data_IF_032056865021
#
_entry.id   IF_032056865021
#
_cell.length_a   1.000
_cell.length_b   1.000
_cell.length_c   1.000
_cell.angle_alpha   90.00
_cell.angle_beta   90.00
_cell.angle_gamma   90.00
#
_symmetry.space_group_name_H-M   'P 1'
#
loop_
_entity.id
_entity.type
_entity.pdbx_description
1 polymer ?
#
# COMPACT_ATOMS: atom_id res chain seq x y z
N UNK A 1 30.22 -29.39 54.31
CA UNK A 1 30.25 -29.25 53.12
C UNK A 1 29.10 -29.67 52.04
N UNK A 2 28.25 -30.25 52.64
CA UNK A 2 26.81 -31.26 52.25
C UNK A 2 25.73 -30.26 51.75
N UNK A 3 25.58 -29.03 52.77
CA UNK A 3 24.31 -28.53 52.55
C UNK A 3 24.87 -27.19 51.60
N UNK A 4 25.95 -26.69 51.54
CA UNK A 4 25.83 -25.81 50.18
C UNK A 4 26.12 -26.02 49.06
N UNK A 5 26.18 -27.75 48.55
CA UNK A 5 26.35 -28.45 47.52
C UNK A 5 24.76 -28.77 46.92
N UNK A 6 24.25 -28.66 47.87
CA UNK A 6 22.49 -29.21 47.44
C UNK A 6 22.18 -27.49 47.01
N UNK A 7 21.77 -26.93 47.48
CA UNK A 7 21.37 -24.94 47.38
C UNK A 7 22.00 -24.95 46.03
N UNK A 8 23.28 -25.16 46.11
CA UNK A 8 23.84 -25.09 44.38
C UNK A 8 23.38 -25.76 43.36
N UNK A 9 23.16 -26.71 43.56
CA UNK A 9 22.19 -27.81 42.70
C UNK A 9 20.75 -27.43 42.22
N UNK A 10 20.36 -27.09 43.74
CA UNK A 10 18.67 -26.67 43.54
C UNK A 10 18.65 -25.11 42.09
N UNK A 11 19.67 -24.49 42.62
CA UNK A 11 19.68 -23.14 41.82
C UNK A 11 20.20 -23.06 40.12
N UNK A 12 20.89 -24.46 39.97
CA UNK A 12 21.11 -24.38 38.57
C UNK A 12 20.45 -25.30 38.06
N UNK A 13 19.06 -26.65 38.56
CA UNK A 13 18.25 -26.87 38.05
C UNK A 13 17.03 -26.34 37.85
N UNK A 14 17.32 -25.27 38.50
CA UNK A 14 15.98 -23.41 38.08
C UNK A 14 15.92 -22.41 37.41
N UNK A 15 17.74 -22.47 37.12
CA UNK A 15 18.08 -22.14 35.97
C UNK A 15 18.22 -22.71 34.67
N UNK A 16 18.22 -23.66 34.88
CA UNK A 16 17.99 -24.72 33.73
C UNK A 16 16.79 -24.83 32.84
N UNK A 17 15.99 -24.93 33.87
CA UNK A 17 14.27 -24.83 33.76
C UNK A 17 13.75 -23.57 33.06
N UNK A 18 14.18 -22.54 33.58
CA UNK A 18 13.72 -21.09 32.89
C UNK A 18 14.25 -21.08 31.43
N UNK A 19 15.03 -21.77 30.81
CA UNK A 19 16.00 -21.55 29.87
C UNK A 19 14.92 -22.37 28.26
N UNK A 20 14.37 -23.35 28.96
CA UNK A 20 13.90 -23.96 28.00
C UNK A 20 12.01 -23.56 27.79
N UNK A 21 11.78 -22.99 28.15
CA UNK A 21 10.61 -22.14 27.66
C UNK A 21 11.05 -20.62 26.65
N UNK A 22 11.99 -20.93 25.87
CA UNK A 22 11.56 -20.03 24.61
C UNK A 22 10.63 -20.67 23.83
N UNK A 23 9.39 -19.52 23.87
CA UNK A 23 8.78 -20.23 23.35
C UNK A 23 8.58 -19.49 21.87
N UNK A 24 9.05 -20.98 20.49
CA UNK A 24 8.09 -20.56 19.28
C UNK A 24 7.05 -19.77 18.87
N UNK A 25 7.41 -18.74 19.46
CA UNK A 25 6.15 -17.37 18.75
C UNK A 25 6.18 -17.34 17.22
N UNK A 26 5.40 -17.44 16.64
CA UNK A 26 5.31 -16.99 15.47
C UNK A 26 5.36 -15.70 15.22
N UNK A 27 6.12 -15.30 14.58
CA UNK A 27 6.21 -14.12 14.00
C UNK A 27 5.08 -14.22 12.93
N UNK A 28 3.88 -13.51 13.38
CA UNK A 28 2.81 -12.68 12.86
C UNK A 28 3.44 -11.33 12.37
N UNK A 29 3.53 -11.24 10.79
CA UNK A 29 3.88 -10.28 10.27
C UNK A 29 2.38 -9.48 9.78
N UNK A 30 2.45 -8.44 10.13
CA UNK A 30 1.43 -7.53 9.52
C UNK A 30 1.38 -7.54 8.27
N UNK A 31 0.48 -8.13 7.66
CA UNK A 31 0.57 -8.47 5.91
C UNK A 31 -0.27 -7.15 5.26
N UNK A 32 0.52 -6.44 5.13
CA UNK A 32 -0.02 -5.52 3.69
C UNK A 32 -1.23 -5.70 2.40
N UNK A 33 -2.06 -5.31 3.32
CA UNK A 33 -3.58 -5.28 2.59
C UNK A 33 -3.39 -4.22 0.95
N UNK A 34 -3.58 -5.04 0.07
CA UNK A 34 -3.66 -4.35 -1.12
C UNK A 34 -4.71 -3.93 -1.69
N UNK A 35 -5.17 -2.89 -2.38
CA UNK A 35 -6.32 -2.14 -2.34
C UNK A 35 -6.15 -1.30 -3.65
N UNK A 36 -7.42 -1.18 -4.63
CA UNK A 36 -7.63 -0.21 -5.42
C UNK A 36 -8.66 0.97 -5.36
N UNK A 37 -8.50 1.98 -4.95
CA UNK A 37 -9.54 3.14 -4.54
C UNK A 37 -10.22 2.38 -3.27
N UNK A 38 -9.80 2.36 -2.33
CA UNK A 38 -10.51 1.26 -1.14
C UNK A 38 -10.97 0.32 -1.18
N UNK A 39 -11.30 -0.41 -2.54
CA UNK A 39 -11.18 -1.61 -2.53
C UNK A 39 -10.33 -2.91 -2.66
N UNK A 40 -10.89 -3.81 -1.70
CA UNK A 40 -9.93 -4.94 -1.24
C UNK A 40 -9.47 -5.48 -2.30
N UNK A 41 -8.16 -5.96 -2.76
CA UNK A 41 -8.07 -6.88 -3.10
C UNK A 41 -7.73 -8.36 -3.18
N UNK A 42 -8.50 -9.01 -3.46
CA UNK A 42 -8.85 -10.53 -2.51
C UNK A 42 -7.39 -11.29 -2.76
N UNK A 43 -6.19 -10.65 -2.74
CA UNK A 43 -4.86 -11.80 -2.02
C UNK A 43 -4.96 -13.09 -1.45
N UNK A 44 -6.11 -13.44 -0.87
CA UNK A 44 -6.17 -14.55 -0.32
C UNK A 44 -6.68 -15.82 -1.41
N UNK A 45 -6.80 -15.22 -2.43
CA UNK A 45 -7.68 -16.53 -4.07
C UNK A 45 -5.76 -16.66 -4.67
N UNK A 46 -5.42 -17.34 -4.84
CA UNK A 46 -3.59 -17.84 -5.04
C UNK A 46 -3.47 -17.31 -6.76
N UNK A 47 -5.15 -17.49 -7.26
CA UNK A 47 -4.70 -17.17 -8.94
C UNK A 47 -4.75 -15.39 -8.67
N UNK A 48 -5.10 -14.47 -7.85
CA UNK A 48 -5.41 -13.10 -7.67
C UNK A 48 -3.96 -13.28 -7.61
N UNK A 49 -3.46 -13.82 -6.09
CA UNK A 49 -2.17 -12.95 -5.90
C UNK A 49 -1.35 -13.64 -6.87
N UNK A 50 -1.09 -15.03 -7.44
CA UNK A 50 -0.12 -15.02 -8.86
C UNK A 50 -0.33 -14.48 -9.45
N UNK A 51 -1.13 -13.99 -10.20
CA UNK A 51 -1.75 -13.08 -11.30
C UNK A 51 -1.25 -11.36 -11.15
N UNK A 52 -1.15 -11.06 -9.85
CA UNK A 52 -0.99 -9.58 -9.61
C UNK A 52 0.73 -10.19 -9.21
N UNK A 53 1.31 -10.50 -8.79
CA UNK A 53 2.73 -11.23 -8.46
C UNK A 53 3.48 -11.09 -9.86
N UNK A 54 2.91 -11.92 -10.94
CA UNK A 54 3.56 -12.32 -12.08
C UNK A 54 3.56 -10.54 -12.79
N UNK A 55 2.42 -9.89 -12.68
CA UNK A 55 2.50 -8.45 -13.18
C UNK A 55 3.39 -7.52 -13.01
N UNK A 56 3.43 -7.67 -11.17
CA UNK A 56 4.72 -6.97 -10.98
C UNK A 56 6.32 -7.52 -11.66
N UNK A 57 6.36 -8.40 -11.36
CA UNK A 57 7.09 -9.25 -11.95
C UNK A 57 7.44 -8.96 -13.74
N UNK A 58 6.57 -8.55 -14.21
CA UNK A 58 6.59 -8.25 -15.71
C UNK A 58 7.16 -7.32 -15.65
N UNK A 59 6.19 -6.23 -14.87
CA UNK A 59 6.60 -4.52 -15.12
C UNK A 59 7.83 -4.51 -14.69
N UNK A 60 8.54 -5.22 -13.40
CA UNK A 60 10.17 -5.09 -13.01
C UNK A 60 11.24 -5.14 -14.10
N UNK A 61 10.94 -6.07 -15.55
CA UNK A 61 11.81 -6.29 -16.69
C UNK A 61 11.82 -4.85 -16.61
N UNK A 62 10.84 -3.99 -17.15
CA UNK A 62 11.26 -2.46 -17.71
C UNK A 62 11.50 -1.37 -16.29
N UNK A 63 12.11 -2.14 -15.28
CA UNK A 63 12.74 -1.27 -14.53
C UNK A 63 13.61 0.04 -14.52
N UNK A 64 14.04 -0.12 -15.89
CA UNK A 64 14.70 0.76 -16.42
C UNK A 64 13.77 2.01 -17.01
N UNK A 65 12.60 1.74 -17.09
CA UNK A 65 11.64 2.99 -17.60
C UNK A 65 11.07 3.69 -16.53
N UNK A 66 11.10 2.55 -14.91
CA UNK A 66 10.42 3.46 -13.95
C UNK A 66 10.88 4.51 -13.70
N UNK A 67 12.15 4.49 -13.51
CA UNK A 67 12.59 6.43 -13.28
C UNK A 67 12.22 7.61 -13.90
N UNK A 68 11.93 7.25 -15.48
CA UNK A 68 11.43 7.86 -16.60
C UNK A 68 9.89 8.17 -16.49
N UNK A 69 9.64 6.83 -16.14
CA UNK A 69 7.66 7.28 -15.48
C UNK A 69 7.38 8.01 -14.62
N UNK A 70 8.61 7.83 -13.31
CA UNK A 70 8.19 8.89 -12.12
C UNK A 70 8.43 10.29 -12.54
N UNK A 71 9.62 10.54 -13.37
CA UNK A 71 10.00 12.22 -13.63
C UNK A 71 8.12 12.63 -14.34
N UNK A 72 7.83 12.05 -15.10
CA UNK A 72 6.74 12.55 -15.58
C UNK A 72 5.52 12.78 -15.02
N UNK A 73 5.53 11.21 -13.59
CA UNK A 73 4.64 11.75 -12.85
C UNK A 73 4.71 12.73 -11.38
N UNK A 74 5.63 12.93 -11.53
CA UNK A 74 5.90 14.35 -10.45
C UNK A 74 5.64 15.61 -11.43
N UNK A 75 5.76 15.88 -12.80
CA UNK A 75 4.36 17.06 -13.58
C UNK A 75 3.74 16.75 -13.79
N UNK A 76 2.76 15.55 -13.96
CA UNK A 76 1.62 15.57 -14.30
C UNK A 76 0.79 14.84 -13.04
N UNK A 77 0.86 14.91 -11.89
CA UNK A 77 0.32 13.84 -10.81
C UNK A 77 -0.04 15.57 -10.36
N UNK A 78 0.55 16.36 -9.89
CA UNK A 78 0.36 18.02 -9.57
C UNK A 78 -0.56 18.62 -10.47
N UNK A 79 -1.17 18.51 -11.21
CA UNK A 79 -2.11 18.71 -11.88
C UNK A 79 -3.47 18.02 -11.92
N UNK A 80 -3.08 16.28 -12.42
CA UNK A 80 -4.08 15.28 -12.44
C UNK A 80 -4.83 15.48 -10.88
N UNK A 81 -4.35 15.10 -9.67
CA UNK A 81 -4.61 15.06 -8.44
C UNK A 81 -5.59 15.99 -7.87
N UNK A 82 -5.57 17.35 -7.99
CA UNK A 82 -6.42 18.30 -7.89
C UNK A 82 -7.67 18.03 -8.47
N UNK A 83 -7.55 17.46 -10.27
CA UNK A 83 -8.83 17.39 -10.95
C UNK A 83 -9.56 16.25 -9.73
N UNK A 84 -9.12 15.17 -10.15
CA UNK A 84 -9.64 14.03 -9.39
C UNK A 84 -10.31 14.01 -8.03
N UNK A 85 -9.88 14.62 -7.60
CA UNK A 85 -10.39 15.56 -6.05
C UNK A 85 -11.60 16.00 -5.98
N UNK A 86 -11.65 17.38 -7.01
CA UNK A 86 -12.54 17.78 -7.72
C UNK A 86 -13.94 17.27 -8.39
N UNK A 87 -13.74 16.09 -8.86
CA UNK A 87 -14.85 15.18 -9.50
C UNK A 87 -14.96 14.21 -8.16
N UNK A 88 -14.20 13.94 -7.01
CA UNK A 88 -14.73 12.97 -6.13
C UNK A 88 -14.02 11.89 -6.54
N UNK A 89 -13.04 11.75 -7.52
CA UNK A 89 -12.41 10.37 -8.32
C UNK A 89 -11.59 10.14 -7.43
N UNK A 90 -11.55 9.07 -6.70
CA UNK A 90 -10.19 8.49 -5.58
C UNK A 90 -8.54 8.64 -6.64
N UNK A 91 -7.73 9.01 -5.49
CA UNK A 91 -6.63 9.77 -6.02
C UNK A 91 -5.46 8.05 -6.85
N UNK A 92 -6.05 7.15 -6.43
CA UNK A 92 -5.68 5.57 -7.18
C UNK A 92 -5.39 5.77 -8.92
N UNK A 93 -6.55 6.57 -9.59
CA UNK A 93 -6.90 6.83 -10.88
C UNK A 93 -5.70 7.34 -11.14
N UNK A 94 -4.87 8.18 -10.58
CA UNK A 94 -3.81 9.04 -11.07
C UNK A 94 -2.69 7.99 -12.03
N UNK A 95 -2.75 6.53 -11.56
CA UNK A 95 -1.71 5.82 -12.10
C UNK A 95 -2.45 5.03 -13.42
N UNK A 96 -3.76 4.87 -13.49
CA UNK A 96 -4.33 4.79 -14.97
C UNK A 96 -3.93 5.38 -16.21
N UNK A 97 -3.05 6.74 -16.30
CA UNK A 97 -2.91 7.59 -17.66
C UNK A 97 -1.37 6.78 -17.31
N UNK A 98 -0.47 6.07 -16.68
CA UNK A 98 0.29 5.33 -16.91
C UNK A 98 0.43 4.44 -17.72
N UNK A 99 -0.94 3.48 -17.40
CA UNK A 99 -0.75 2.24 -18.08
C UNK A 99 -1.35 2.44 -19.16
N UNK A 100 -2.15 3.80 -19.70
CA UNK A 100 -2.67 3.76 -20.96
C UNK A 100 -1.47 4.42 -22.28
N UNK A 101 -0.58 5.66 -21.45
CA UNK A 101 -0.09 6.45 -22.21
C UNK A 101 1.58 6.28 -21.65
N UNK A 102 1.43 5.83 -20.69
CA UNK A 102 2.98 5.99 -19.75
C UNK A 102 3.13 8.08 -19.84
N UNK A 103 1.99 7.97 -19.48
CA UNK A 103 1.74 10.05 -19.16
C UNK A 103 2.33 10.48 -20.52
N UNK A 104 2.25 10.42 -21.62
CA UNK A 104 2.26 10.59 -23.15
C UNK A 104 1.07 11.19 -24.02
N UNK A 105 1.77 12.27 -24.45
CA UNK A 105 0.44 12.24 -25.73
C UNK A 105 0.45 10.97 -26.65
N UNK A 106 -0.09 9.95 -26.90
CA UNK A 106 0.25 8.95 -27.64
C UNK A 106 -1.22 9.22 -28.71
N UNK A 107 -0.96 8.39 -29.84
CA UNK A 107 -2.11 7.80 -30.76
C UNK A 107 -1.77 6.51 -30.65
N UNK A 108 -2.85 5.75 -30.22
CA UNK A 108 -3.65 4.51 -30.02
C UNK A 108 -3.29 3.99 -31.95
N UNK A 109 -2.91 2.65 -32.66
CA UNK A 109 -3.58 2.32 -33.84
C UNK A 109 -5.46 2.16 -33.98
N UNK A 110 -5.79 2.74 -33.18
CA UNK A 110 -7.24 2.16 -32.54
C UNK A 110 -7.94 3.82 -32.57
N UNK A 111 -7.27 4.54 -32.26
CA UNK A 111 -7.86 6.41 -32.28
C UNK A 111 -7.99 6.89 -31.48
N UNK A 112 -7.38 5.91 -29.77
CA UNK A 112 -7.62 6.58 -28.97
C UNK A 112 -6.52 7.56 -28.33
N UNK A 113 -6.49 8.64 -27.87
CA UNK A 113 -5.83 9.99 -28.15
C UNK A 113 -5.27 10.60 -26.96
N UNK A 114 -3.94 11.07 -26.34
CA UNK A 114 -3.53 11.41 -25.22
C UNK A 114 -3.48 10.64 -24.28
N UNK A 115 -2.97 11.88 -23.35
CA UNK A 115 -2.64 11.52 -22.36
C UNK A 115 -3.21 10.18 -21.24
N UNK A 116 -4.99 9.92 -21.39
CA UNK A 116 -5.60 9.11 -21.16
C UNK A 116 -6.54 8.32 -22.07
N UNK A 117 -5.60 8.17 -23.40
CA UNK A 117 -6.47 7.72 -24.37
C UNK A 117 -7.41 7.42 -24.42
N UNK A 118 -8.09 8.90 -24.76
CA UNK A 118 -9.75 8.61 -25.21
C UNK A 118 -10.06 9.07 -26.56
N UNK A 119 -11.14 7.69 -26.81
CA UNK A 119 -11.83 7.77 -28.00
C UNK A 119 -12.32 8.58 -28.85
N UNK A 120 -12.08 9.10 -29.46
CA UNK A 120 -12.82 10.48 -30.42
C UNK A 120 -14.42 10.37 -30.32
N UNK A 121 -15.32 9.29 -30.43
CA UNK A 121 -16.27 9.36 -29.40
C UNK A 121 -16.95 9.33 -28.71
N UNK A 122 -16.29 8.90 -27.29
CA UNK A 122 -16.12 9.60 -26.03
C UNK A 122 -15.95 10.59 -26.05
N UNK A 123 -14.78 11.47 -26.39
CA UNK A 123 -14.20 12.78 -26.39
C UNK A 123 -15.39 13.80 -27.00
N UNK A 124 -15.56 13.20 -28.16
CA UNK A 124 -17.30 14.08 -28.12
C UNK A 124 -18.25 14.19 -27.17
N UNK A 125 -18.60 12.94 -26.49
CA UNK A 125 -19.93 12.81 -25.72
C UNK A 125 -19.20 13.58 -24.13
N UNK A 126 -18.47 13.81 -24.14
CA UNK A 126 -17.31 14.45 -22.97
C UNK A 126 -17.58 15.85 -23.13
N UNK A 127 -17.38 16.24 -23.87
CA UNK A 127 -17.18 17.73 -24.59
C UNK A 127 -16.36 18.34 -25.35
N UNK A 128 -15.07 17.46 -25.77
CA UNK A 128 -14.26 17.15 -26.34
C UNK A 128 -13.86 17.84 -27.60
N UNK A 129 -13.31 19.35 -27.94
CA UNK A 129 -13.27 19.03 -29.38
C UNK A 129 -12.01 18.35 -30.03
N UNK A 130 -12.81 17.42 -31.13
CA UNK A 130 -11.66 16.61 -32.12
C UNK A 130 -12.01 17.30 -33.64
N UNK A 131 -10.81 17.92 -33.69
CA UNK A 131 -10.85 18.64 -35.32
C UNK A 131 -9.05 18.06 -35.41
N UNK A 132 -9.07 18.62 -36.96
CA UNK A 132 -7.78 17.30 -37.42
C UNK A 132 -6.51 18.64 -36.82
N UNK A 133 -6.60 20.09 -37.06
CA UNK A 133 -5.92 20.92 -36.15
C UNK A 133 -5.78 20.77 -34.78
N UNK A 134 -6.56 20.44 -34.37
CA UNK A 134 -7.06 20.70 -32.79
C UNK A 134 -7.87 19.65 -31.89
N UNK A 135 -7.10 18.97 -31.27
CA UNK A 135 -7.36 17.49 -30.13
C UNK A 135 -7.42 18.22 -28.84
N UNK A 136 -8.47 18.08 -28.15
CA UNK A 136 -8.18 18.35 -26.95
C UNK A 136 -7.99 17.21 -26.17
N UNK A 137 -8.03 16.45 -26.74
CA UNK A 137 -7.29 14.91 -26.04
C UNK A 137 -5.70 15.30 -25.35
N UNK A 138 -5.09 15.66 -26.72
CA UNK A 138 -3.96 16.20 -26.03
C UNK A 138 -3.88 17.43 -24.88
N UNK A 139 -5.08 17.87 -24.93
CA UNK A 139 -4.63 19.19 -24.07
C UNK A 139 -4.79 18.55 -22.06
N UNK A 140 -3.73 18.15 -21.37
CA UNK A 140 -4.09 17.66 -20.30
C UNK A 140 -5.08 18.01 -19.38
N UNK A 141 -5.23 19.42 -18.98
CA UNK A 141 -6.43 20.07 -18.25
C UNK A 141 -7.75 18.99 -18.32
N UNK A 142 -7.92 19.72 -19.61
CA UNK A 142 -9.27 19.39 -20.42
C UNK A 142 -9.55 17.99 -20.63
N UNK A 143 -8.31 16.82 -20.82
CA UNK A 143 -8.63 15.54 -21.04
C UNK A 143 -9.16 14.84 -19.80
N UNK A 144 -8.27 15.24 -18.63
CA UNK A 144 -8.11 15.19 -17.16
C UNK A 144 -10.07 15.56 -16.42
N UNK A 145 -10.08 16.42 -16.97
CA UNK A 145 -11.65 16.75 -16.73
C UNK A 145 -12.76 15.68 -17.82
N UNK A 146 -12.57 15.59 -19.10
CA UNK A 146 -13.31 14.23 -19.24
C UNK A 146 -13.10 12.79 -18.89
N UNK A 147 -12.26 13.23 -18.23
CA UNK A 147 -11.48 11.45 -18.15
C UNK A 147 -12.03 11.22 -16.96
N UNK A 148 -12.07 12.07 -15.86
CA UNK A 148 -13.15 12.44 -14.62
C UNK A 148 -14.19 12.09 -14.19
N UNK A 149 -15.06 12.84 -15.77
CA UNK A 149 -16.35 12.78 -15.75
C UNK A 149 -17.08 11.01 -16.34
N UNK A 150 -16.07 10.86 -16.99
CA UNK A 150 -16.20 9.16 -17.79
C UNK A 150 -15.73 8.58 -16.81
N UNK A 151 -14.84 8.34 -16.03
CA UNK A 151 -14.74 7.68 -14.58
C UNK A 151 -16.18 7.80 -13.64
N UNK A 152 -16.46 8.57 -13.29
CA UNK A 152 -17.65 8.67 -12.52
C UNK A 152 -19.06 8.10 -12.82
N UNK A 153 -19.28 8.38 -14.40
CA UNK A 153 -20.21 7.53 -14.77
C UNK A 153 -20.53 6.30 -15.07
N UNK A 154 -19.35 5.81 -15.22
CA UNK A 154 -18.77 4.22 -14.88
C UNK A 154 -19.43 3.69 -13.23
N UNK A 155 -18.77 4.78 -12.67
CA UNK A 155 -18.62 4.26 -11.33
C UNK A 155 -20.00 4.11 -10.55
N UNK A 156 -21.05 5.19 -11.65
CA UNK A 156 -22.35 5.66 -10.90
C UNK A 156 -23.16 4.06 -11.85
N UNK A 157 -23.15 3.70 -12.58
CA UNK A 157 -23.32 2.22 -13.46
C UNK A 157 -23.05 1.24 -12.81
N UNK A 158 -21.71 0.91 -12.65
CA UNK A 158 -21.46 -0.22 -11.70
C UNK A 158 -21.15 -0.56 -10.53
N UNK A 159 -21.25 1.00 -9.79
CA UNK A 159 -21.46 0.74 -8.14
C UNK A 159 -19.74 0.42 -7.70
N UNK A 160 -18.76 0.03 -8.23
CA UNK A 160 -17.12 -0.69 -7.93
C UNK A 160 -16.45 0.73 -8.91
N UNK A 161 -15.65 1.00 -8.20
CA UNK A 161 -14.24 1.69 -9.01
C UNK A 161 -13.46 0.69 -9.57
N UNK A 162 -13.14 -0.38 -8.83
CA UNK A 162 -12.36 -1.53 -9.93
C UNK A 162 -13.27 -2.17 -11.37
N UNK A 163 -14.40 -2.20 -11.40
CA UNK A 163 -15.29 -2.26 -12.01
C UNK A 163 -15.27 -0.88 -13.20
N UNK A 164 -15.08 -0.01 -12.53
CA UNK A 164 -15.34 1.49 -13.63
C UNK A 164 -13.97 1.30 -14.28
N UNK A 165 -12.89 1.29 -13.58
CA UNK A 165 -11.75 1.45 -14.28
C UNK A 165 -11.42 -0.12 -15.50
N UNK A 166 -12.19 -1.59 -14.96
CA UNK A 166 -12.61 -2.30 -15.97
C UNK A 166 -13.32 -1.77 -17.20
N UNK A 167 -14.07 -0.71 -17.17
CA UNK A 167 -15.19 -0.22 -18.04
C UNK A 167 -14.18 0.64 -19.05
N UNK A 168 -13.89 1.76 -18.00
CA UNK A 168 -12.66 2.17 -19.01
C UNK A 168 -12.26 1.81 -19.78
N UNK A 169 -11.46 0.70 -19.97
CA UNK A 169 -10.83 -0.08 -21.00
C UNK A 169 -11.67 -0.79 -22.06
N UNK A 170 -12.63 -1.69 -21.34
CA UNK A 170 -13.18 -2.55 -22.08
C UNK A 170 -14.75 -1.79 -22.74
N UNK A 171 -15.13 -0.83 -22.34
CA UNK A 171 -16.45 0.07 -22.28
C UNK A 171 -17.83 -1.03 -21.72
N UNK A 172 -18.57 0.18 -21.11
CA UNK A 172 -19.53 -0.28 -19.48
C UNK A 172 -20.53 -1.60 -20.40
N UNK A 173 -20.59 -0.91 -21.47
CA UNK A 173 -21.83 -2.17 -22.09
C UNK A 173 -20.87 -3.87 -21.93
N UNK A 174 -19.89 -3.63 -22.56
CA UNK A 174 -18.80 -4.91 -22.53
C UNK A 174 -18.85 -5.69 -21.10
N UNK A 175 -18.41 -4.64 -19.83
CA UNK A 175 -18.18 -5.32 -18.79
C UNK A 175 -19.88 -5.93 -18.55
N UNK A 176 -21.07 -4.67 -18.16
CA UNK A 176 -22.04 -5.19 -18.11
C UNK A 176 -22.62 -6.81 -18.59
N UNK A 177 -22.98 -6.47 -19.65
CA UNK A 177 -22.77 -7.93 -20.34
C UNK A 177 -22.03 -9.15 -19.49
N UNK A 178 -20.92 -9.26 -19.33
CA UNK A 178 -19.97 -9.92 -18.83
C UNK A 178 -20.77 -10.42 -17.44
N UNK A 179 -20.87 -9.40 -16.35
CA UNK A 179 -21.42 -9.08 -15.21
C UNK A 179 -22.72 -10.19 -15.30
N UNK A 180 -23.80 -9.75 -15.81
CA UNK A 180 -25.20 -10.46 -16.47
C UNK A 180 -24.99 -11.54 -16.90
N UNK A 181 -23.76 -12.57 -17.67
CA UNK A 181 -24.17 -13.36 -18.18
C UNK A 181 -23.33 -14.59 -17.10
N UNK A 182 -22.38 -13.46 -16.45
CA UNK A 182 -21.61 -14.63 -15.44
C UNK A 182 -22.17 -14.34 -14.10
N UNK A 183 -23.21 -13.72 -13.77
CA UNK A 183 -23.75 -13.57 -12.26
C UNK A 183 -23.26 -13.40 -11.16
N UNK A 184 -22.23 -12.46 -11.65
CA UNK A 184 -21.20 -11.67 -10.60
C UNK A 184 -20.78 -10.18 -11.15
N UNK A 185 -20.54 -9.67 -10.03
CA UNK A 185 -19.26 -8.77 -10.20
C UNK A 185 -18.32 -8.24 -9.78
N UNK A 186 -17.73 -9.69 -9.68
CA UNK A 186 -16.27 -9.46 -8.60
C UNK A 186 -15.46 -9.73 -9.73
N UNK A 187 -14.67 -8.60 -10.06
CA UNK A 187 -14.03 -8.44 -11.24
C UNK A 187 -12.65 -9.60 -11.16
N UNK A 188 -12.30 -9.87 -10.23
CA UNK A 188 -11.36 -10.46 -9.68
C UNK A 188 -11.36 -12.25 -10.29
N UNK A 189 -13.07 -12.53 -10.55
CA UNK A 189 -13.60 -13.73 -10.57
C UNK A 189 -13.97 -13.82 -12.20
N UNK A 190 -14.22 -12.46 -12.97
CA UNK A 190 -14.98 -12.15 -14.10
C UNK A 190 -13.92 -13.06 -15.42
N UNK A 191 -14.47 -14.03 -16.20
CA UNK A 191 -13.85 -14.32 -17.49
C UNK A 191 -13.96 -13.70 -18.08
N UNK A 192 -13.06 -12.21 -18.39
CA UNK A 192 -13.04 -11.38 -19.29
C UNK A 192 -11.70 -11.94 -20.45
N UNK A 193 -11.72 -10.49 -21.36
CA UNK A 193 -10.50 -10.57 -22.66
C UNK A 193 -9.77 -10.62 -21.64
N UNK A 194 -8.36 -11.33 -22.40
CA UNK A 194 -6.76 -11.22 -21.77
C UNK A 194 -6.48 -9.49 -21.10
N UNK A 195 -7.06 -8.84 -22.24
CA UNK A 195 -6.19 -7.35 -21.83
C UNK A 195 -7.53 -6.72 -20.82
N UNK A 196 -8.20 -7.10 -20.74
CA UNK A 196 -9.39 -6.19 -19.54
C UNK A 196 -9.09 -6.88 -18.34
N UNK A 197 -8.64 -8.75 -18.42
CA UNK A 197 -8.71 -9.21 -16.99
C UNK A 197 -7.49 -8.84 -16.69
N UNK A 198 -6.14 -7.95 -16.90
CA UNK A 198 -4.62 -8.00 -16.37
C UNK A 198 -5.09 -6.56 -15.81
N UNK A 199 -6.08 -5.87 -16.70
CA UNK A 199 -6.06 -4.30 -16.64
C UNK A 199 -5.62 -3.65 -15.32
N UNK A 200 -6.94 -4.23 -14.25
CA UNK A 200 -6.79 -3.82 -13.13
C UNK A 200 -5.38 -4.30 -12.38
N UNK A 201 -4.85 -5.18 -12.54
CA UNK A 201 -3.74 -5.73 -11.76
C UNK A 201 -2.29 -5.04 -12.11
N UNK A 202 -2.80 -4.33 -13.34
CA UNK A 202 -1.41 -3.80 -14.39
C UNK A 202 -1.28 -2.08 -13.39
N UNK A 203 -2.36 -1.20 -13.42
CA UNK A 203 -2.32 -0.43 -12.50
C UNK A 203 -2.43 -0.51 -11.03
N UNK A 204 -2.57 -1.60 -10.46
CA UNK A 204 -2.42 -1.77 -8.96
C UNK A 204 -0.89 -1.85 -9.34
N UNK A 205 0.03 -2.71 -10.05
CA UNK A 205 1.38 -3.05 -9.70
C UNK A 205 2.20 -1.69 -10.03
N UNK A 206 1.56 -0.99 -10.58
CA UNK A 206 2.28 0.66 -10.77
C UNK A 206 2.17 1.16 -10.01
N UNK A 207 0.87 1.18 -9.15
CA UNK A 207 0.68 1.64 -7.61
C UNK A 207 1.79 1.32 -6.34
N UNK A 208 1.46 0.04 -6.29
CA UNK A 208 2.59 -0.75 -5.70
C UNK A 208 3.96 -0.69 -6.35
N UNK A 209 4.45 -0.44 -7.21
CA UNK A 209 6.11 -0.16 -7.39
C UNK A 209 6.27 1.42 -7.18
N UNK A 210 5.28 2.07 -7.51
CA UNK A 210 5.54 3.69 -6.67
C UNK A 210 5.40 4.09 -5.57
N UNK A 211 4.44 3.45 -4.58
CA UNK A 211 4.09 3.59 -3.35
C UNK A 211 4.92 2.60 -2.04
N UNK A 212 5.02 1.17 -2.77
CA UNK A 212 5.96 0.46 -1.95
C UNK A 212 6.92 -0.24 -2.75
N UNK A 213 7.60 0.30 -2.84
CA UNK A 213 9.21 -0.24 -3.95
C UNK A 213 9.60 -1.00 -2.81
N UNK A 214 9.84 -0.98 -1.43
CA UNK A 214 10.36 -1.95 -0.72
C UNK A 214 10.10 -3.08 -0.81
N UNK A 215 9.20 -3.63 -1.46
CA UNK A 215 8.56 -4.66 -1.31
C UNK A 215 9.11 -5.42 -2.52
N UNK A 216 9.35 -4.69 -3.67
CA UNK A 216 9.46 -5.36 -5.15
C UNK A 216 10.62 -4.51 -5.95
N UNK A 217 11.47 -3.80 -5.65
CA UNK A 217 12.25 -3.58 -6.24
C UNK A 217 13.79 -4.26 -5.72
N UNK A 218 14.02 -4.81 -6.70
CA UNK A 218 15.84 -5.80 -6.31
C UNK A 218 16.82 -5.00 -5.65
N UNK A 219 17.24 -5.16 -4.88
CA UNK A 219 18.31 -4.48 -3.59
C UNK A 219 17.86 -3.67 -2.99
N UNK A 220 16.87 -3.10 -2.96
CA UNK A 220 15.73 -2.69 -1.92
C UNK A 220 15.32 -3.64 -0.84
N UNK A 221 15.55 -3.79 0.02
CA UNK A 221 14.94 -4.48 1.79
C UNK A 221 14.49 -5.73 1.20
N UNK A 222 13.08 -5.44 2.38
CA UNK A 222 12.51 -7.42 2.22
C UNK A 222 12.18 -7.03 0.39
N UNK A 223 12.44 -8.22 -0.42
CA UNK A 223 11.74 -8.39 -1.73
C UNK A 223 11.26 -9.62 -1.69
N UNK A 224 9.86 -9.28 -2.02
CA UNK A 224 9.15 -10.52 -2.33
C UNK A 224 9.46 -11.72 -3.25
N UNK A 225 10.57 -11.50 -4.36
CA UNK A 225 10.66 -12.25 -4.99
C UNK A 225 12.21 -13.13 -4.91
N UNK A 226 12.43 -12.66 -3.69
CA UNK A 226 13.74 -13.29 -3.46
C UNK A 226 13.68 -14.59 -2.89
N UNK A 227 15.01 -15.66 -3.56
CA UNK A 227 14.49 -17.21 -2.86
C UNK A 227 14.93 -17.27 -1.67
N UNK A 228 15.52 -16.23 -0.32
CA UNK A 228 15.96 -16.23 0.90
C UNK A 228 14.87 -16.01 1.46
N UNK A 229 13.45 -15.53 0.81
CA UNK A 229 11.90 -14.98 1.78
C UNK A 229 11.37 -16.35 1.62
N UNK A 230 11.91 -17.44 2.75
CA UNK A 230 11.34 -18.38 3.29
C UNK A 230 10.30 -17.81 4.84
N UNK A 231 8.81 -18.01 4.20
CA UNK A 231 8.47 -17.88 5.31
C UNK A 231 7.63 -16.57 5.59
N UNK A 232 6.39 -16.37 4.94
CA UNK A 232 5.58 -15.27 5.00
C UNK A 232 4.94 -14.85 4.05
N UNK A 233 3.40 -15.04 4.16
CA UNK A 233 2.87 -13.80 2.58
C UNK A 233 2.83 -12.38 3.51
N UNK A 234 3.43 -11.73 3.06
CA UNK A 234 3.06 -9.90 3.41
C UNK A 234 1.81 -9.64 2.89
N UNK A 235 1.07 -11.04 2.50
CA UNK A 235 -0.56 -9.99 2.07
C UNK A 235 -1.59 -10.55 3.07
N UNK A 236 -2.59 -9.66 3.36
CA UNK A 236 -3.28 -10.38 4.39
C UNK A 236 -4.51 -11.14 3.45
N UNK A 237 -5.30 -12.22 4.87
CA UNK A 237 -6.76 -12.47 4.17
C UNK A 237 -7.39 -11.43 5.12
N UNK A 238 -8.62 -11.16 4.96
CA UNK A 238 -9.45 -10.24 5.27
C UNK A 238 -10.16 -11.25 6.00
N UNK A 239 -11.02 -10.42 7.10
CA UNK A 239 -11.96 -11.14 8.22
C UNK A 239 -13.33 -11.48 7.05
N UNK A 240 -13.92 -12.50 7.76
CA UNK A 240 -14.89 -13.25 6.50
C UNK A 240 -15.82 -11.49 6.85
N UNK A 241 -16.42 -11.37 5.99
CA UNK A 241 -18.00 -10.47 5.40
C UNK A 241 -18.41 -11.42 5.48
N UNK A 242 -19.45 -11.45 6.44
CA UNK A 242 -20.90 -11.74 7.15
C UNK A 242 -21.57 -11.80 5.59
N UNK A 243 -22.29 -12.49 5.06
CA UNK A 243 -22.72 -12.38 4.05
C UNK A 243 -24.59 -12.55 4.57
N UNK A 244 -24.97 -11.29 5.08
CA UNK A 244 -26.34 -10.70 5.63
C UNK A 244 -27.38 -11.60 4.32
N UNK A 245 -28.33 -12.59 4.58
CA UNK A 245 -29.58 -13.07 3.88
C UNK A 245 -30.46 -12.25 3.47
N UNK A 246 -31.18 -12.80 2.45
CA UNK A 246 -31.80 -11.35 2.39
C UNK A 246 -33.83 -12.03 3.06
N UNK A 247 -34.12 -12.01 4.24
CA UNK A 247 -34.93 -11.92 5.09
C UNK A 247 -35.08 -11.09 6.32
N UNK A 248 -34.32 -10.45 6.74
CA UNK A 248 -34.34 -9.30 7.97
C UNK A 248 -34.36 -8.30 7.69
N UNK A 249 -34.64 -7.54 6.73
CA UNK A 249 -35.18 -6.05 6.40
C UNK A 249 -36.48 -5.92 6.84
N UNK A 250 -37.48 -6.21 7.79
CA UNK A 250 -38.61 -5.60 8.39
C UNK A 250 -38.35 -5.49 10.04
N UNK A 251 -37.64 -5.82 10.70
CA UNK A 251 -37.84 -5.01 11.73
C UNK A 251 -36.18 -4.73 12.72
N UNK A 252 -35.55 -3.78 12.19
CA UNK A 252 -34.45 -3.21 13.14
C UNK A 252 -34.54 -1.30 13.13
N UNK A 253 -34.58 -0.68 14.37
CA UNK A 253 -34.69 0.66 13.74
C UNK A 253 -33.01 0.95 14.62
N UNK A 254 -32.41 1.54 13.94
CA UNK A 254 -31.08 1.50 14.16
C UNK A 254 -30.63 2.82 15.35
N UNK A 255 -30.81 2.96 16.74
CA UNK A 255 -30.03 4.12 17.67
C UNK A 255 -28.74 3.89 17.14
N UNK A 256 -28.04 4.97 16.57
CA UNK A 256 -26.58 5.70 15.56
C UNK A 256 -26.01 5.64 16.91
N UNK A 257 -24.92 4.49 17.65
CA UNK A 257 -24.07 4.62 18.55
C UNK A 257 -22.67 4.98 17.74
N UNK A 258 -22.06 6.02 18.03
CA UNK A 258 -20.86 6.35 17.16
C UNK A 258 -19.90 4.83 17.90
N UNK A 259 -19.81 3.93 17.17
CA UNK A 259 -18.23 2.98 17.80
C UNK A 259 -17.47 2.68 16.87
N UNK A 260 -16.14 3.43 16.77
CA UNK A 260 -15.13 3.31 16.01
C UNK A 260 -14.22 2.11 16.05
N UNK A 261 -14.24 1.25 14.70
CA UNK A 261 -13.47 0.25 15.14
C UNK A 261 -11.85 0.73 15.24
N UNK A 262 -10.90 0.08 16.76
CA UNK A 262 -9.65 0.57 16.59
C UNK A 262 -8.84 0.73 15.68
N UNK A 263 -7.95 1.57 14.99
CA UNK A 263 -7.22 1.39 13.99
C UNK A 263 -5.46 0.52 14.64
N UNK A 264 -5.24 -0.51 13.92
CA UNK A 264 -4.14 -0.44 14.46
C UNK A 264 -2.72 0.40 14.88
N UNK A 265 -2.63 0.07 15.97
CA UNK A 265 -1.55 1.61 16.72
C UNK A 265 -0.38 1.49 16.31
N UNK A 266 0.02 2.21 15.45
CA UNK A 266 1.36 2.41 15.15
C UNK A 266 2.03 3.18 15.97
N UNK A 267 3.32 2.36 16.37
CA UNK A 267 4.38 3.16 17.03
C UNK A 267 5.46 4.17 16.60
N UNK A 268 5.24 5.09 16.87
CA UNK A 268 6.31 6.44 15.92
C UNK A 268 7.65 6.72 16.83
N UNK A 269 8.72 6.44 16.33
CA UNK A 269 10.25 6.91 16.83
C UNK A 269 10.70 8.10 16.29
N UNK A 270 10.64 8.58 16.87
CA UNK A 270 11.85 10.33 16.60
C UNK A 270 12.87 9.73 16.35
N UNK A 271 13.32 10.39 15.59
CA UNK A 271 14.71 10.42 14.44
C UNK A 271 15.23 12.00 13.73
N UNK A 272 16.72 11.88 13.67
CA UNK A 272 17.47 12.95 12.99
C UNK A 272 18.06 12.55 11.77
N UNK A 273 17.56 12.89 10.21
CA UNK A 273 18.43 12.70 8.93
C UNK A 273 19.66 13.05 9.12
N UNK A 274 21.10 12.77 9.07
CA UNK A 274 22.22 13.29 8.81
C UNK A 274 21.79 13.97 7.32
N UNK A 275 22.82 15.45 6.99
CA UNK A 275 22.75 15.52 6.08
C UNK A 275 23.87 15.03 4.81
N UNK A 276 23.14 14.92 3.80
CA UNK A 276 24.13 14.57 2.55
C UNK A 276 23.81 14.89 1.28
N UNK A 277 24.71 16.30 1.22
CA UNK A 277 24.85 17.14 0.15
C UNK A 277 24.15 16.91 -1.52
N UNK A 278 24.58 15.67 -1.47
CA UNK A 278 23.97 14.85 -3.34
C UNK A 278 24.18 13.59 -3.20
N UNK A 279 23.22 13.03 -3.14
CA UNK A 279 22.40 11.11 -3.09
C UNK A 279 22.51 10.57 -4.50
N UNK A 280 23.13 9.77 -4.54
CA UNK A 280 22.43 8.40 -5.55
C UNK A 280 21.92 7.18 -5.03
N UNK A 281 21.12 6.72 -5.97
CA UNK A 281 20.81 5.56 -5.69
C UNK A 281 21.66 4.42 -5.06
N UNK A 282 21.56 3.81 -3.60
CA UNK A 282 22.43 2.89 -3.28
C UNK A 282 23.46 3.43 -2.05
N UNK A 283 23.13 4.58 -2.21
CA UNK A 283 23.84 5.33 -1.20
C UNK A 283 23.68 5.23 0.40
N UNK A 284 24.67 5.27 0.84
CA UNK A 284 23.93 5.02 2.96
C UNK A 284 23.42 6.24 3.24
N UNK A 285 21.95 6.13 3.52
CA UNK A 285 21.24 7.26 4.64
C UNK A 285 21.53 7.13 6.09
N UNK A 286 22.23 8.06 6.67
CA UNK A 286 22.02 7.78 8.23
C UNK A 286 21.34 8.43 9.16
N UNK A 287 20.66 8.23 10.16
CA UNK A 287 19.34 8.68 10.98
C UNK A 287 20.47 8.51 12.44
N UNK A 288 20.13 9.52 13.24
CA UNK A 288 20.33 8.85 14.91
C UNK A 288 18.72 9.33 15.51
N UNK A 289 18.78 7.93 15.71
CA UNK A 289 17.81 8.04 16.80
C UNK A 289 17.51 8.94 18.04
N UNK A 290 16.00 9.72 18.02
CA UNK A 290 15.73 10.66 19.09
C UNK A 290 15.06 9.60 20.34
N UNK A 291 14.52 8.20 20.16
CA UNK A 291 13.56 7.78 21.26
C UNK A 291 14.63 6.39 21.05
N UNK A 292 13.84 5.58 21.84
CA UNK A 292 14.08 3.96 21.64
C UNK A 292 13.93 3.41 20.71
N UNK A 293 14.31 2.52 19.58
CA UNK A 293 13.72 1.66 18.83
C UNK A 293 13.56 0.43 19.20
N UNK A 294 12.39 -0.12 19.62
CA UNK A 294 12.24 -1.40 19.43
C UNK A 294 11.13 -1.98 18.19
N UNK A 295 11.76 -2.83 17.50
CA UNK A 295 11.43 -3.85 16.66
C UNK A 295 11.79 -5.05 15.88
N UNK A 296 11.09 -6.21 15.49
CA UNK A 296 11.53 -7.06 15.17
C UNK A 296 12.54 -8.37 16.48
N UNK A 297 12.22 -8.10 17.56
CA UNK A 297 12.66 -8.27 19.03
C UNK A 297 13.99 -7.57 18.94
N UNK A 298 14.51 -6.73 18.52
CA UNK A 298 15.46 -5.98 18.60
C UNK A 298 15.42 -4.97 19.29
N UNK A 299 16.12 -4.60 20.22
CA UNK A 299 16.22 -3.55 21.12
C UNK A 299 17.14 -2.33 20.56
N UNK A 300 17.17 -0.91 20.47
CA UNK A 300 18.46 -0.05 20.10
C UNK A 300 18.05 1.29 20.79
N UNK A 301 18.58 1.71 21.64
CA UNK A 301 18.64 2.48 22.65
C UNK A 301 18.94 4.23 21.65
N UNK A 302 17.99 5.23 22.45
CA UNK A 302 18.33 6.41 21.48
C UNK A 302 19.73 7.29 21.99
N UNK A 303 19.58 7.96 20.76
CA UNK A 303 21.06 8.41 19.74
C UNK A 303 22.20 7.47 19.30
N UNK A 304 21.74 6.36 19.01
CA UNK A 304 22.07 5.17 18.17
C UNK A 304 21.99 6.06 16.38
N UNK A 305 23.06 5.47 15.85
CA UNK A 305 23.06 6.03 14.42
C UNK A 305 22.79 4.74 13.55
N UNK A 306 21.69 4.62 13.07
CA UNK A 306 21.32 4.13 11.80
C UNK A 306 21.28 4.10 10.83
N UNK A 307 22.05 3.03 9.97
CA UNK A 307 22.48 3.45 8.28
C UNK A 307 22.13 2.05 7.65
N UNK A 308 21.37 2.92 6.24
CA UNK A 308 20.49 1.92 5.23
C UNK A 308 20.70 2.48 3.96
N UNK A 309 20.67 1.96 3.08
CA UNK A 309 20.93 1.98 1.34
C UNK A 309 19.12 2.48 1.01
N UNK A 310 19.62 4.10 0.25
CA UNK A 310 18.16 4.40 -0.11
C UNK A 310 18.86 4.73 -1.62
N UNK A 311 17.09 4.85 -2.20
CA UNK A 311 16.78 4.93 -3.28
C UNK A 311 15.99 6.46 -3.65
N UNK A 312 15.94 6.73 -4.68
CA UNK A 312 15.06 7.80 -5.41
C UNK A 312 13.85 7.75 -5.51
N UNK A 313 12.86 8.06 -5.42
CA UNK A 313 11.70 6.78 -5.69
C UNK A 313 10.77 8.54 -5.72
N UNK A 314 10.53 8.65 -7.35
CA UNK A 314 10.22 10.68 -7.23
C UNK A 314 10.89 11.59 -6.26
N UNK A 315 10.29 12.74 -5.95
CA UNK A 315 10.96 13.41 -5.09
C UNK A 315 11.56 13.15 -3.67
N UNK A 316 11.19 11.47 -3.53
CA UNK A 316 11.81 11.00 -1.60
C UNK A 316 12.41 10.01 -1.54
N UNK A 317 13.65 9.42 -0.77
CA UNK A 317 14.18 8.82 -0.91
C UNK A 317 13.93 8.00 -0.06
N UNK A 318 14.09 6.91 0.24
CA UNK A 318 13.22 5.50 0.56
C UNK A 318 14.82 4.80 1.27
N UNK A 319 15.05 4.27 2.42
CA UNK A 319 15.98 3.75 3.13
C UNK A 319 15.39 2.43 3.26
N UNK A 320 16.01 1.83 3.33
CA UNK A 320 16.22 0.27 4.26
C UNK A 320 16.92 0.36 4.88
N UNK A 321 16.66 0.11 6.32
CA UNK A 321 17.44 0.25 7.32
C UNK A 321 17.68 -0.92 7.72
N UNK A 322 17.38 -2.37 7.02
CA UNK A 322 17.66 -3.40 7.57
C UNK A 322 16.54 -4.42 8.80
N UNK A 323 15.55 -3.59 8.48
CA UNK A 323 14.58 -3.49 9.92
C UNK A 323 13.12 -4.12 8.30
N UNK A 324 13.74 -4.60 7.23
CA UNK A 324 12.36 -5.32 6.25
C UNK A 324 11.34 -4.09 6.25
N UNK A 325 10.02 -4.59 6.37
CA UNK A 325 8.86 -3.55 6.17
C UNK A 325 8.16 -2.90 7.31
N UNK A 326 8.83 -4.01 8.71
CA UNK A 326 8.41 -3.66 9.70
C UNK A 326 8.69 -2.06 10.54
N UNK A 327 9.93 -1.38 10.12
CA UNK A 327 10.25 0.23 10.20
C UNK A 327 10.77 0.39 9.09
N UNK A 328 9.57 1.51 9.17
CA UNK A 328 9.48 2.43 7.54
C UNK A 328 10.38 4.12 7.78
N UNK A 329 11.55 4.35 7.56
CA UNK A 329 11.50 6.11 7.13
C UNK A 329 10.27 7.07 7.20
N UNK A 330 10.03 7.73 7.53
CA UNK A 330 9.03 8.52 7.05
C UNK A 330 9.46 10.12 7.40
N UNK A 331 9.07 11.22 6.43
CA UNK A 331 9.20 12.40 7.22
C UNK A 331 8.40 12.97 8.12
N UNK A 332 8.46 13.74 8.85
CA UNK A 332 7.70 14.79 9.72
C UNK A 332 6.41 14.99 9.60
N UNK A 333 5.94 14.85 7.75
CA UNK A 333 4.56 14.81 7.81
C UNK A 333 3.77 13.53 7.61
N UNK A 334 4.61 12.73 8.14
CA UNK A 334 4.33 11.15 8.58
C UNK A 334 4.02 10.26 7.01
N UNK A 335 4.06 10.99 6.07
CA UNK A 335 4.66 10.14 4.87
C UNK A 335 6.06 9.42 4.89
N UNK A 336 5.71 8.01 3.89
CA UNK A 336 6.73 7.07 3.49
C UNK A 336 7.90 7.89 3.09
N UNK A 337 9.20 7.20 3.11
CA UNK A 337 10.61 8.23 2.73
C UNK A 337 10.70 9.75 3.02
N UNK A 338 12.21 9.96 2.44
CA UNK A 338 12.10 11.55 3.28
C UNK A 338 12.30 12.72 2.09
N UNK A 339 11.75 13.74 1.88
CA UNK A 339 11.93 14.60 0.74
C UNK A 339 13.42 14.75 0.55
N UNK A 340 13.96 14.77 -0.71
CA UNK A 340 15.21 14.70 -1.36
C UNK A 340 15.69 15.98 -1.06
N UNK A 341 15.56 16.82 -0.78
CA UNK A 341 15.09 18.24 -0.50
C UNK A 341 15.64 18.46 1.14
N UNK A 342 15.23 17.88 2.20
CA UNK A 342 15.41 17.26 3.49
C UNK A 342 17.14 17.02 3.93
N UNK A 343 17.42 15.60 2.78
CA UNK A 343 18.74 15.07 2.47
C UNK A 343 19.64 15.75 2.93
N UNK A 344 19.57 16.74 2.03
CA UNK A 344 20.27 18.43 1.81
C UNK A 344 20.33 18.74 3.05
N UNK A 345 20.03 19.07 3.99
CA UNK A 345 19.91 19.79 5.30
C UNK A 345 20.10 19.13 6.25
N UNK A 346 19.85 17.79 6.42
CA UNK A 346 19.29 16.90 7.31
C UNK A 346 17.90 17.59 7.85
N UNK A 347 17.53 16.87 9.06
CA UNK A 347 16.33 17.00 9.84
C UNK A 347 15.61 16.02 10.52
N UNK A 348 14.37 16.80 11.32
CA UNK A 348 13.75 15.74 11.97
C UNK A 348 12.81 15.12 11.29
N UNK A 349 13.03 13.03 11.52
CA UNK A 349 12.19 12.29 10.71
C UNK A 349 11.33 11.41 11.57
N UNK A 350 10.69 10.94 11.17
CA UNK A 350 10.40 9.56 12.03
C UNK A 350 10.60 7.87 11.47
N UNK A 351 10.50 6.98 12.19
CA UNK A 351 10.30 5.71 12.44
C UNK A 351 8.77 5.32 12.62
N UNK A 352 8.35 4.63 11.33
CA UNK A 352 6.72 3.94 11.31
C UNK A 352 7.31 2.72 12.03
N UNK A 353 7.16 2.22 13.17
CA UNK A 353 7.35 1.10 13.57
C UNK A 353 5.73 0.15 13.36
N UNK A 354 5.45 -0.81 12.83
CA UNK A 354 4.27 -1.79 12.84
C UNK A 354 4.32 -2.46 14.41
N UNK A 355 3.01 -2.04 14.75
CA UNK A 355 3.03 -2.66 15.80
C UNK A 355 3.45 -4.47 16.28
N UNK A 356 3.79 -4.58 17.22
CA UNK A 356 4.35 -6.26 17.62
C UNK A 356 3.28 -6.53 18.47
N UNK A 357 2.16 -7.54 18.91
CA UNK A 357 1.06 -7.27 19.07
C UNK A 357 1.31 -8.09 20.50
N UNK A 358 2.79 -7.89 20.92
CA UNK A 358 3.34 -7.88 22.24
C UNK A 358 3.66 -6.78 23.64
N UNK A 359 3.40 -5.77 23.06
CA UNK A 359 3.63 -4.09 23.79
C UNK A 359 2.61 -3.98 24.01
N UNK A 360 1.58 -4.43 23.83
CA UNK A 360 0.19 -4.13 24.41
C UNK A 360 -0.23 -5.32 25.47
N UNK A 361 0.32 -5.34 26.54
CA UNK A 361 -0.19 -6.66 27.32
C UNK A 361 0.95 -6.64 29.20
N UNK A 362 1.16 -5.76 29.53
CA UNK A 362 1.10 -5.44 30.79
C UNK A 362 0.56 -4.25 31.59
N UNK A 363 -0.69 -4.70 32.06
CA UNK A 363 -1.89 -3.93 32.84
C UNK A 363 -1.74 -4.88 33.92
N UNK A 364 -1.22 -4.10 35.15
CA UNK A 364 -1.15 -4.78 36.51
C UNK A 364 -2.27 -4.76 37.25
N UNK A 365 -2.70 -6.18 36.91
CA UNK A 365 -4.20 -6.35 37.89
C UNK A 365 -3.99 -5.88 39.50
N UNK A 366 -5.09 -4.86 39.32
CA UNK A 366 -4.77 -4.13 40.97
C UNK A 366 -5.49 -5.48 42.27
N UNK A 367 -5.14 -5.38 43.02
CA UNK A 367 -5.28 -6.57 44.15
C UNK A 367 -7.03 -6.51 44.93
N UNK A 368 -7.26 -7.76 44.81
CA UNK A 368 -8.84 -7.79 45.52
C UNK A 368 -8.60 -6.71 47.15
N UNK A 369 -9.87 -6.26 46.97
CA UNK A 369 -10.25 -6.09 48.13
C UNK A 369 -12.03 -6.57 48.29
N UNK A 370 -11.79 -7.03 49.01
CA UNK A 370 -12.75 -7.79 49.94
C UNK A 370 -13.79 -7.00 50.48
N UNK A 371 -15.34 -7.48 49.74
CA UNK A 371 -16.74 -6.67 50.31
C UNK A 371 -16.97 -7.26 51.62
N UNK A 372 -17.17 -6.21 52.78
CA UNK A 372 -17.95 -6.47 54.08
C UNK A 372 -18.80 -5.38 54.03
N UNK A 373 -20.48 -6.38 53.87
CA UNK A 373 -21.59 -5.07 54.00
C UNK A 373 -22.11 -5.54 54.65
N UNK A 374 -22.03 -5.13 56.54
CA UNK A 374 -22.65 -5.06 57.09
C UNK A 374 -24.32 -4.88 56.90
N UNK A 375 -25.35 -5.26 56.80
CA UNK A 375 -26.42 -5.23 58.00
C UNK A 375 -28.33 -6.07 56.88
#
# INVERSE_FOLDING_TARGET
>A
MSVLLHTYLLALKKKALTAWLLVLLPVFTFAQQVDFCGEVVPMERDFVSYRLMDVIKRNLRYQGYLPSLRLKAEQYFPVIEPILQQYGVPLDFKYLPIVESGLSNATSPVGAQGVWQIMPGTAAELGLTVSGDYDERNHLIKATHAACKLIRLLHQQLNSWTLAAAAYNAGSGNISRNIKRQGSSDYYQLLLNNETAQYIYKIIAIKQLFESPELYLPGFGYNVFSKNTANGSVFSTPAPVVKAGNKDFNSIRISIAKQSLPRPSATMYAARLKSIPSFQDGQLVSIQLLDDLQANGVYIRKNASLSGKGWIVGERIYVDLGFENTVVLCAADGKKGVPAGLLKTGGDVQLLGKADKRSAGVMELPGDKQWMASR
#
